data_IF_173897945150
#
_entry.id   IF_173897945150
#
_cell.length_a   1.000
_cell.length_b   1.000
_cell.length_c   1.000
_cell.angle_alpha   90.00
_cell.angle_beta   90.00
_cell.angle_gamma   90.00
#
_symmetry.space_group_name_H-M   'P 1'
#
loop_
_entity.id
_entity.type
_entity.pdbx_description
1 polymer ?
#
# COMPACT_ATOMS: atom_id res chain seq x y z
N UNK A 1 14.64 -20.89 -18.66
CA UNK A 1 15.03 -20.61 -17.32
C UNK A 1 14.16 -21.76 -16.28
N UNK A 2 13.06 -21.86 -16.71
CA UNK A 2 12.53 -23.02 -15.45
C UNK A 2 13.04 -24.05 -15.33
N UNK A 3 13.45 -24.62 -16.68
CA UNK A 3 14.38 -26.03 -16.71
C UNK A 3 16.16 -26.27 -15.98
N UNK A 4 16.45 -24.81 -15.97
CA UNK A 4 18.18 -24.56 -15.24
C UNK A 4 17.40 -24.42 -13.81
N UNK A 5 16.36 -23.56 -13.45
CA UNK A 5 16.02 -23.84 -11.84
C UNK A 5 15.80 -24.76 -11.61
N UNK A 6 14.89 -25.28 -11.82
CA UNK A 6 14.15 -26.83 -11.47
C UNK A 6 15.36 -28.01 -11.74
N UNK A 7 16.26 -28.12 -12.44
CA UNK A 7 17.59 -29.25 -12.48
C UNK A 7 18.95 -28.77 -11.90
N UNK A 8 19.04 -27.55 -11.31
CA UNK A 8 20.41 -27.08 -11.00
C UNK A 8 20.30 -26.26 -9.89
N UNK A 9 19.59 -25.49 -9.83
CA UNK A 9 19.45 -24.56 -8.46
C UNK A 9 18.66 -25.32 -7.23
N UNK A 10 17.41 -24.94 -7.69
CA UNK A 10 16.58 -26.07 -6.70
C UNK A 10 17.50 -27.49 -5.64
N UNK A 11 17.92 -28.55 -6.96
CA UNK A 11 18.71 -29.56 -5.94
C UNK A 11 20.02 -29.14 -5.82
N UNK A 12 20.88 -27.88 -6.13
CA UNK A 12 22.14 -27.65 -5.32
C UNK A 12 21.57 -26.95 -4.06
N UNK A 13 20.67 -25.67 -3.97
CA UNK A 13 19.90 -25.41 -2.71
C UNK A 13 19.78 -26.53 -1.44
N UNK A 14 19.04 -27.51 -2.27
CA UNK A 14 18.81 -28.79 -1.23
C UNK A 14 20.02 -29.35 -0.79
N UNK A 15 20.64 -29.64 -1.59
CA UNK A 15 22.27 -30.08 -0.68
C UNK A 15 22.81 -29.55 -0.24
N UNK A 16 22.78 -27.53 -0.50
CA UNK A 16 23.17 -26.80 1.05
C UNK A 16 22.61 -26.81 2.41
N UNK A 17 21.39 -27.10 1.91
CA UNK A 17 20.43 -27.19 3.55
C UNK A 17 20.46 -28.43 4.14
N UNK A 18 20.56 -29.66 3.38
CA UNK A 18 21.14 -31.31 4.20
C UNK A 18 22.34 -30.05 4.65
N UNK A 19 23.75 -30.38 3.79
CA UNK A 19 24.94 -30.16 4.39
C UNK A 19 24.70 -29.36 5.76
N UNK A 20 23.98 -28.22 5.78
CA UNK A 20 23.64 -27.16 7.27
C UNK A 20 23.42 -27.86 7.83
N UNK A 21 22.17 -28.50 7.97
CA UNK A 21 21.53 -29.81 9.14
C UNK A 21 22.37 -30.34 9.86
N UNK A 22 23.71 -31.27 8.55
CA UNK A 22 24.22 -31.84 8.85
C UNK A 22 25.59 -30.94 10.49
N UNK A 23 26.12 -29.96 9.55
CA UNK A 23 26.67 -29.11 10.21
C UNK A 23 26.30 -28.72 11.53
N UNK A 24 24.85 -28.52 11.57
CA UNK A 24 24.34 -27.89 13.28
C UNK A 24 23.68 -28.92 13.81
N UNK A 25 23.83 -30.24 13.45
CA UNK A 25 23.29 -31.51 14.23
C UNK A 25 22.14 -31.70 14.24
N UNK A 26 21.25 -31.09 13.31
CA UNK A 26 19.53 -31.25 12.65
C UNK A 26 19.60 -32.23 13.32
N UNK A 27 17.84 -32.70 13.93
CA UNK A 27 17.30 -33.88 14.07
C UNK A 27 16.72 -34.51 12.84
N UNK A 28 16.39 -33.44 11.95
CA UNK A 28 16.04 -33.52 10.99
C UNK A 28 16.06 -31.90 9.90
N UNK A 29 16.16 -32.24 8.36
CA UNK A 29 16.11 -31.11 7.45
C UNK A 29 14.89 -30.73 7.12
N UNK A 30 14.04 -29.65 7.46
CA UNK A 30 13.04 -29.00 6.68
C UNK A 30 13.21 -27.94 6.46
N UNK A 31 13.96 -27.68 5.82
CA UNK A 31 14.19 -26.37 4.76
C UNK A 31 14.31 -26.59 3.73
N UNK A 32 12.90 -25.99 2.66
CA UNK A 32 12.55 -25.97 1.58
C UNK A 32 12.83 -24.26 1.22
N UNK A 33 13.08 -24.26 -0.11
CA UNK A 33 13.64 -22.94 -1.03
C UNK A 33 12.68 -23.54 -2.28
N UNK A 34 11.80 -22.75 -2.88
CA UNK A 34 11.34 -22.91 -3.98
C UNK A 34 11.59 -21.77 -5.11
N UNK A 35 11.28 -21.58 -6.40
CA UNK A 35 11.44 -20.72 -7.09
C UNK A 35 9.72 -19.93 -6.84
N UNK A 36 10.02 -18.84 -6.73
CA UNK A 36 8.22 -17.68 -6.18
C UNK A 36 8.27 -17.37 -7.74
N UNK A 37 8.85 -16.64 -8.36
CA UNK A 37 8.31 -15.80 -9.64
C UNK A 37 9.94 -15.48 -10.66
N UNK A 38 8.93 -15.55 -12.00
CA UNK A 38 9.65 -15.00 -13.32
C UNK A 38 9.17 -14.18 -13.61
N UNK A 39 9.99 -12.95 -13.95
CA UNK A 39 9.35 -11.86 -14.47
C UNK A 39 10.64 -11.16 -15.67
N UNK A 40 10.12 -10.48 -16.73
CA UNK A 40 11.22 -10.22 -17.57
C UNK A 40 11.47 -8.83 -17.15
N UNK A 41 11.06 -7.63 -16.39
CA UNK A 41 11.02 -6.57 -16.17
C UNK A 41 10.84 -6.48 -14.47
N UNK A 42 11.75 -5.89 -13.88
CA UNK A 42 11.29 -5.53 -12.12
C UNK A 42 12.12 -4.19 -11.87
N UNK A 43 11.60 -3.01 -11.06
CA UNK A 43 11.97 -2.40 -10.40
C UNK A 43 11.33 -2.13 -9.10
N UNK A 44 12.54 -1.98 -8.28
CA UNK A 44 12.88 -2.21 -6.77
C UNK A 44 13.16 -0.75 -6.24
N UNK A 45 12.68 -0.20 -5.24
CA UNK A 45 12.53 0.82 -4.88
C UNK A 45 13.03 1.04 -3.37
N UNK A 46 12.79 0.47 -2.86
CA UNK A 46 13.14 -0.09 -1.55
C UNK A 46 13.21 -1.25 -0.80
N UNK A 47 13.10 -1.44 0.50
CA UNK A 47 12.92 -3.07 1.40
C UNK A 47 11.39 -3.27 1.21
N UNK A 48 10.70 -4.06 0.72
CA UNK A 48 9.76 -4.31 0.60
C UNK A 48 8.91 -3.70 -0.74
N UNK A 49 9.65 -2.98 -0.98
CA UNK A 49 8.65 -2.08 -2.30
C UNK A 49 9.16 -2.17 -3.59
N UNK A 50 8.58 -2.98 -4.39
CA UNK A 50 8.81 -3.37 -5.30
C UNK A 50 7.75 -4.01 -6.71
N UNK A 51 8.04 -3.68 -7.77
CA UNK A 51 7.19 -4.08 -8.85
C UNK A 51 7.37 -4.81 -10.02
N UNK A 52 6.55 -6.14 -10.51
CA UNK A 52 7.41 -7.29 -11.54
C UNK A 52 6.60 -7.51 -12.54
N UNK A 53 6.91 -7.67 -13.72
CA UNK A 53 6.25 -7.62 -15.09
C UNK A 53 6.36 -9.09 -15.20
N UNK A 54 5.60 -10.47 -14.28
CA UNK A 54 5.51 -11.37 -14.30
C UNK A 54 5.16 -12.44 -15.43
N UNK A 55 5.87 -13.26 -15.51
CA UNK A 55 6.00 -14.16 -16.68
C UNK A 55 5.40 -15.51 -15.86
N UNK A 56 5.67 -16.01 -14.84
CA UNK A 56 5.68 -17.06 -13.82
C UNK A 56 5.60 -17.35 -12.36
N UNK A 57 4.62 -17.49 -12.11
CA UNK A 57 4.42 -17.65 -10.43
C UNK A 57 4.59 -19.07 -10.45
N UNK A 58 5.41 -19.53 -9.27
CA UNK A 58 5.18 -20.95 -8.30
C UNK A 58 5.07 -22.16 -10.02
N UNK A 59 5.77 -21.51 -11.07
CA UNK A 59 5.72 -22.94 -11.86
C UNK A 59 4.20 -22.73 -12.95
N UNK A 60 3.55 -21.70 -12.72
CA UNK A 60 2.17 -21.85 -13.53
C UNK A 60 3.06 -20.18 -14.56
N UNK A 61 3.47 -20.73 -15.88
CA UNK A 61 3.10 -19.62 -16.75
C UNK A 61 2.19 -19.18 -17.29
N UNK A 62 1.99 -17.66 -17.30
CA UNK A 62 1.07 -16.53 -17.77
C UNK A 62 1.31 -16.45 -19.54
N UNK A 63 0.18 -16.76 -20.25
CA UNK A 63 0.35 -16.20 -21.24
C UNK A 63 0.31 -14.54 -21.92
N UNK A 64 -0.23 -13.53 -20.89
CA UNK A 64 -0.38 -12.43 -20.28
C UNK A 64 0.62 -12.16 -19.27
N UNK A 65 1.61 -11.23 -19.36
CA UNK A 65 2.38 -11.24 -18.21
C UNK A 65 1.45 -10.39 -17.06
N UNK A 66 2.06 -10.88 -15.85
CA UNK A 66 1.11 -10.44 -14.60
C UNK A 66 1.78 -9.23 -14.16
N UNK A 67 1.25 -7.77 -13.67
CA UNK A 67 2.19 -7.18 -12.66
C UNK A 67 1.90 -7.35 -11.33
N UNK A 68 2.60 -7.84 -10.11
CA UNK A 68 2.92 -8.25 -9.01
C UNK A 68 3.70 -7.01 -8.47
N UNK A 69 2.53 -6.26 -7.67
CA UNK A 69 3.00 -4.96 -6.78
C UNK A 69 3.31 -5.15 -5.55
N UNK A 70 4.21 -5.06 -4.61
CA UNK A 70 4.35 -4.83 -3.41
C UNK A 70 4.72 -3.37 -2.65
N UNK A 71 3.63 -3.41 -1.49
CA UNK A 71 4.82 -2.31 -0.71
C UNK A 71 4.29 -0.63 -1.06
N UNK A 72 4.24 -0.77 -2.32
CA UNK A 72 3.46 0.91 -3.36
C UNK A 72 2.03 1.13 -3.08
N UNK A 73 1.87 2.26 -3.02
CA UNK A 73 0.96 3.35 -2.67
C UNK A 73 -0.44 2.68 -3.79
N UNK A 74 -0.22 1.90 -4.74
CA UNK A 74 -0.69 1.56 -5.78
C UNK A 74 -1.89 0.01 -4.98
N UNK A 75 -1.46 -0.66 -4.07
CA UNK A 75 -2.13 -1.44 -3.66
C UNK A 75 -2.50 -1.18 -1.87
N UNK A 76 -2.01 0.12 -1.52
CA UNK A 76 -2.55 0.47 0.24
C UNK A 76 -3.71 0.87 -0.12
N UNK A 77 -4.47 0.14 1.19
CA UNK A 77 -5.96 0.86 1.32
C UNK A 77 -6.34 2.11 1.98
N UNK A 78 -5.11 2.68 2.31
CA UNK A 78 -5.05 4.09 2.77
C UNK A 78 -4.27 5.08 1.99
N UNK A 79 -4.50 4.36 0.24
CA UNK A 79 -4.14 5.19 -0.95
C UNK A 79 -5.70 5.23 -1.29
N UNK A 80 -6.46 6.89 -1.81
CA UNK A 80 -7.42 6.84 -2.44
C UNK A 80 -7.52 5.71 -3.84
N UNK A 81 -9.25 5.14 -4.01
CA UNK A 81 -9.25 4.07 -4.74
C UNK A 81 -8.88 4.87 -6.34
N UNK A 82 -9.52 5.97 -6.68
CA UNK A 82 -8.61 6.69 -7.73
C UNK A 82 -7.33 6.65 -7.76
N UNK A 83 -6.59 6.99 -7.13
CA UNK A 83 -4.82 7.29 -7.34
C UNK A 83 -4.61 5.89 -7.25
N UNK A 84 -5.25 4.74 -6.96
CA UNK A 84 -4.15 3.47 -6.83
C UNK A 84 -4.68 2.90 -8.59
N UNK A 85 -5.85 3.04 -8.65
CA UNK A 85 -5.85 2.83 -10.30
C UNK A 85 -4.87 3.66 -11.23
N UNK A 86 -5.04 4.32 -11.08
CA UNK A 86 -3.98 5.64 -11.77
C UNK A 86 -2.64 4.97 -11.73
N UNK A 87 -2.20 4.83 -10.32
CA UNK A 87 -0.70 4.08 -10.09
C UNK A 87 -0.06 2.68 -10.43
N UNK A 88 -1.29 2.25 -10.63
CA UNK A 88 -1.24 0.93 -11.45
C UNK A 88 -1.18 1.02 -13.06
N UNK A 89 -1.72 1.93 -13.75
CA UNK A 89 -1.84 2.11 -14.91
C UNK A 89 -0.74 2.71 -15.02
N UNK A 90 -0.04 3.74 -14.50
CA UNK A 90 1.52 4.25 -14.86
C UNK A 90 2.21 3.62 -14.72
N UNK A 91 2.21 2.25 -13.47
CA UNK A 91 3.46 0.99 -13.30
C UNK A 91 3.32 0.31 -14.87
N UNK A 92 2.08 0.07 -15.11
CA UNK A 92 2.07 -0.94 -16.13
C UNK A 92 2.73 0.02 -17.84
N UNK A 93 2.18 1.38 -17.88
CA UNK A 93 2.74 2.27 -18.80
C UNK A 93 4.80 2.31 -18.83
N UNK A 94 5.45 2.48 -17.36
CA UNK A 94 6.56 2.00 -17.29
C UNK A 94 7.29 1.22 -17.96
N UNK A 95 6.41 -0.10 -17.66
CA UNK A 95 7.18 -1.58 -17.78
C UNK A 95 6.82 -1.85 -19.44
N UNK A 96 6.10 -1.05 -20.06
CA UNK A 96 5.55 -1.52 -21.03
C UNK A 96 5.98 -0.39 -22.67
N UNK A 97 5.97 1.11 -22.10
CA UNK A 97 6.13 1.88 -23.34
C UNK A 97 7.02 2.67 -23.13
N UNK A 98 7.11 3.98 -23.67
CA UNK A 98 8.11 5.03 -23.64
C UNK A 98 7.73 5.92 -22.73
N UNK A 99 8.45 6.72 -22.07
CA UNK A 99 8.42 7.76 -21.31
C UNK A 99 7.61 9.29 -21.74
N UNK A 100 7.67 9.44 -23.18
CA UNK A 100 6.61 10.21 -23.78
C UNK A 100 5.13 9.90 -23.18
N UNK A 101 4.69 8.63 -23.05
CA UNK A 101 3.45 8.09 -23.29
C UNK A 101 3.20 8.29 -21.58
N UNK A 102 4.22 7.93 -20.83
CA UNK A 102 3.61 8.20 -19.62
C UNK A 102 3.93 9.45 -18.65
N UNK A 103 4.79 10.51 -19.51
CA UNK A 103 4.46 11.99 -19.17
C UNK A 103 3.16 12.63 -19.46
N UNK A 104 2.50 12.33 -21.16
CA UNK A 104 1.22 12.51 -21.46
C UNK A 104 -0.06 12.35 -20.25
N UNK A 105 0.43 10.84 -20.19
CA UNK A 105 -0.53 9.90 -18.96
C UNK A 105 -0.84 11.21 -17.78
N UNK A 106 0.41 11.29 -17.06
CA UNK A 106 0.53 11.76 -15.90
C UNK A 106 0.06 13.51 -16.06
N UNK A 107 0.11 13.85 -17.24
CA UNK A 107 -0.25 15.79 -17.27
C UNK A 107 -2.37 15.15 -17.52
N UNK A 108 -2.72 14.39 -18.13
CA UNK A 108 -3.63 13.86 -18.31
C UNK A 108 -4.64 14.08 -16.90
N UNK A 109 -3.86 12.83 -16.36
CA UNK A 109 -4.43 12.57 -14.93
C UNK A 109 -4.38 13.66 -14.28
N UNK A 110 -3.22 14.90 -14.25
CA UNK A 110 -3.07 15.81 -12.71
C UNK A 110 -4.56 16.46 -13.56
N UNK A 111 -5.06 17.20 -14.75
CA UNK A 111 -5.89 17.53 -15.44
C UNK A 111 -7.53 17.25 -14.59
N UNK A 112 -7.71 16.03 -14.70
CA UNK A 112 -8.52 14.65 -14.44
C UNK A 112 -8.54 14.79 -12.77
N UNK A 113 -7.19 14.96 -12.19
CA UNK A 113 -7.32 15.02 -10.65
C UNK A 113 -7.96 16.48 -10.07
N UNK A 114 -7.68 17.37 -10.56
CA UNK A 114 -8.14 18.58 -10.28
C UNK A 114 -9.45 18.62 -10.32
N UNK A 115 -10.72 17.79 -11.12
CA UNK A 115 -11.65 18.43 -11.67
C UNK A 115 -12.82 16.94 -10.21
N UNK A 116 -12.00 16.28 -9.61
CA UNK A 116 -12.72 14.94 -8.80
C UNK A 116 -13.25 15.73 -7.41
N UNK A 117 -14.04 15.40 -7.27
CA UNK A 117 -14.69 15.48 -6.01
C UNK A 117 -14.02 15.43 -5.03
N UNK A 118 -13.42 16.13 -3.46
CA UNK A 118 -13.33 15.96 -2.38
C UNK A 118 -13.47 14.81 -1.49
N UNK A 119 -14.43 13.70 -1.49
CA UNK A 119 -14.72 12.60 -1.55
C UNK A 119 -13.63 11.49 -2.29
N UNK A 120 -14.12 11.56 -3.65
CA UNK A 120 -12.86 10.71 -4.26
C UNK A 120 -11.84 10.70 -4.23
N UNK A 121 -10.99 12.35 -3.67
CA UNK A 121 -9.46 12.07 -3.55
C UNK A 121 -8.94 12.36 -1.90
N UNK A 122 -9.81 11.95 -0.80
CA UNK A 122 -9.71 11.90 0.01
C UNK A 122 -9.04 10.24 0.65
N UNK A 123 -8.07 10.48 1.51
CA UNK A 123 -7.44 9.61 2.28
C UNK A 123 -8.65 8.94 3.35
N UNK A 124 -8.59 7.80 3.30
CA UNK A 124 -9.51 6.78 3.74
C UNK A 124 -8.10 6.05 5.19
N UNK A 125 -9.01 6.40 6.78
CA UNK A 125 -7.78 6.14 7.66
C UNK A 125 -8.62 5.30 8.66
N UNK A 126 -8.39 5.05 9.29
CA UNK A 126 -9.22 3.95 10.39
C UNK A 126 -8.81 4.88 11.86
N UNK A 127 -9.92 5.43 12.45
CA UNK A 127 -9.60 6.29 13.57
C UNK A 127 -8.98 5.07 15.18
N UNK A 128 -7.97 4.67 15.12
CA UNK A 128 -8.05 4.32 16.23
C UNK A 128 -7.22 4.83 17.57
N UNK A 129 -7.38 4.24 18.48
CA UNK A 129 -6.86 5.19 19.73
C UNK A 129 -7.39 6.14 20.25
N UNK A 130 -8.58 6.85 19.45
CA UNK A 130 -9.21 8.04 20.09
C UNK A 130 -9.18 8.79 21.99
N UNK A 131 -9.47 7.12 22.75
CA UNK A 131 -8.78 7.79 23.97
C UNK A 131 -7.67 7.99 24.20
N UNK A 132 -6.31 7.41 23.50
CA UNK A 132 -5.61 7.52 24.20
C UNK A 132 -4.87 8.58 23.56
N UNK A 133 -5.35 9.88 22.72
CA UNK A 133 -5.47 11.02 22.32
C UNK A 133 -5.88 12.15 22.96
N UNK A 134 -7.39 11.64 23.71
CA UNK A 134 -7.48 13.09 24.26
C UNK A 134 -7.19 13.32 25.27
N UNK A 135 -7.27 14.23 25.90
CA UNK A 135 -6.68 15.24 26.68
C UNK A 135 -7.54 16.07 27.66
N UNK A 136 -7.62 15.87 28.96
CA UNK A 136 -8.76 16.92 29.76
C UNK A 136 -9.40 18.21 29.37
N UNK A 137 -7.76 19.02 29.63
CA UNK A 137 -7.81 20.61 29.16
C UNK A 137 -7.50 20.75 27.72
N UNK A 138 -7.50 19.89 26.88
CA UNK A 138 -7.49 20.31 25.54
C UNK A 138 -7.55 18.71 24.39
N UNK A 139 -8.60 19.53 23.19
CA UNK A 139 -9.23 18.61 22.55
C UNK A 139 -8.36 17.52 22.29
N UNK A 140 -7.01 17.60 21.93
CA UNK A 140 -6.12 16.72 21.97
C UNK A 140 -4.10 16.91 22.37
N UNK A 141 -3.39 15.53 22.47
CA UNK A 141 -2.19 15.73 22.60
C UNK A 141 -0.95 16.02 21.70
N UNK A 142 0.50 16.38 22.39
CA UNK A 142 1.07 16.28 21.35
C UNK A 142 1.56 15.12 20.60
N UNK A 143 1.48 14.92 19.18
CA UNK A 143 1.71 13.48 18.37
C UNK A 143 0.53 12.75 18.00
N UNK A 144 -0.62 13.51 17.73
CA UNK A 144 -2.32 12.87 17.52
C UNK A 144 -1.70 12.79 16.24
N UNK A 145 -2.05 11.46 15.49
CA UNK A 145 -2.10 11.73 14.09
C UNK A 145 -3.04 12.78 13.26
N UNK A 146 -2.39 13.06 12.52
CA UNK A 146 -3.46 14.28 11.51
C UNK A 146 -5.03 13.79 11.68
N UNK A 147 -5.12 12.72 10.75
CA UNK A 147 -6.76 12.34 10.98
C UNK A 147 -7.41 11.66 12.22
N UNK A 148 -6.92 11.66 13.54
CA UNK A 148 -7.36 11.23 14.64
C UNK A 148 -7.48 12.93 15.09
N UNK A 149 -6.42 13.73 14.95
CA UNK A 149 -6.91 15.42 15.24
C UNK A 149 -8.13 15.57 14.90
N UNK A 150 -7.94 15.53 13.25
CA UNK A 150 -9.44 15.72 12.51
C UNK A 150 -11.11 15.22 12.93
N UNK A 151 -10.60 13.97 13.77
CA UNK A 151 -11.73 13.08 14.29
C UNK A 151 -12.15 13.87 15.82
N UNK A 152 -11.44 14.18 16.30
CA UNK A 152 -11.54 14.34 17.84
C UNK A 152 -11.95 16.69 17.62
N UNK A 153 -11.95 16.73 16.79
CA UNK A 153 -12.11 18.32 16.35
C UNK A 153 -13.56 18.04 16.16
N UNK A 154 -13.81 17.33 14.96
CA UNK A 154 -15.10 17.41 14.68
C UNK A 154 -16.15 16.64 15.57
N UNK A 155 -15.92 15.90 16.66
CA UNK A 155 -17.02 15.51 17.91
C UNK A 155 -16.55 16.26 18.49
N UNK A 156 -15.65 17.40 19.11
CA UNK A 156 -15.70 18.49 19.77
C UNK A 156 -17.01 19.12 19.30
N UNK A 157 -16.52 20.13 18.31
CA UNK A 157 -17.03 20.58 17.51
C UNK A 157 -18.88 20.33 17.47
N UNK A 158 -19.08 19.03 17.32
CA UNK A 158 -20.85 18.67 17.21
C UNK A 158 -21.36 18.50 18.47
N UNK A 159 -20.53 18.69 19.70
CA UNK A 159 -20.72 18.61 20.85
C UNK A 159 -21.02 19.88 21.30
N UNK A 160 -20.51 20.67 21.02
CA UNK A 160 -19.90 22.32 21.35
C UNK A 160 -21.62 23.26 20.83
N UNK A 161 -21.63 22.44 19.71
CA UNK A 161 -23.19 23.30 18.61
C UNK A 161 -24.16 22.42 18.79
N UNK A 162 -24.15 21.22 19.77
CA UNK A 162 -25.32 20.10 19.89
C UNK A 162 -25.85 19.39 18.77
N UNK A 163 -25.00 19.34 17.61
CA UNK A 163 -25.28 18.85 16.29
C UNK A 163 -25.33 17.40 16.57
N UNK A 164 -24.75 16.93 17.47
CA UNK A 164 -24.18 15.11 17.64
C UNK A 164 -25.95 14.31 18.04
N UNK A 165 -26.80 15.44 17.87
CA UNK A 165 -28.36 14.14 17.93
C UNK A 165 -28.68 14.31 16.37
N UNK A 166 -27.75 14.98 15.23
CA UNK A 166 -28.09 14.99 13.67
C UNK A 166 -26.95 14.27 12.92
N UNK A 167 -25.72 14.05 13.49
CA UNK A 167 -24.39 13.78 13.08
C UNK A 167 -23.58 12.95 14.19
N UNK A 168 -23.61 11.46 13.02
CA UNK A 168 -22.81 10.51 14.31
C UNK A 168 -21.88 11.04 14.62
N UNK A 169 -20.80 10.39 15.99
CA UNK A 169 -19.94 11.10 16.48
C UNK A 169 -18.76 9.83 15.77
N UNK A 170 -18.02 10.52 15.21
CA UNK A 170 -16.83 9.46 14.76
C UNK A 170 -16.32 8.91 16.21
N UNK A 171 -16.60 6.88 16.15
CA UNK A 171 -15.96 6.34 17.37
C UNK A 171 -14.68 5.52 17.30
N UNK A 172 -14.24 4.63 18.15
CA UNK A 172 -12.81 4.30 17.71
C UNK A 172 -13.35 2.72 16.87
N UNK A 173 -12.19 3.06 15.94
CA UNK A 173 -11.85 1.81 15.33
C UNK A 173 -13.00 2.43 13.70
N UNK A 174 -13.70 3.47 13.82
CA UNK A 174 -14.28 4.28 12.44
C UNK A 174 -13.61 4.02 11.17
N UNK A 175 -13.95 4.12 9.96
CA UNK A 175 -13.24 4.46 8.97
C UNK A 175 -13.63 5.84 8.16
N UNK A 176 -12.73 6.53 8.48
CA UNK A 176 -12.64 7.90 7.93
C UNK A 176 -12.51 8.77 6.52
N UNK A 177 -12.37 8.88 5.66
CA UNK A 177 -11.82 9.89 4.80
C UNK A 177 -11.75 11.28 4.85
N UNK A 178 -10.43 11.94 4.79
CA UNK A 178 -9.59 13.39 5.49
C UNK A 178 -9.32 13.70 4.07
N UNK A 179 -8.59 14.97 4.35
CA UNK A 179 -7.82 16.12 2.81
C UNK A 179 -7.13 16.85 4.20
N UNK A 180 -5.92 16.93 3.83
CA UNK A 180 -5.22 18.25 4.19
C UNK A 180 -5.51 19.12 3.18
N UNK A 181 -5.95 20.22 4.05
CA UNK A 181 -6.28 21.74 3.79
C UNK A 181 -4.94 22.71 3.48
N UNK A 182 -4.55 23.43 2.47
CA UNK A 182 -3.50 24.24 2.65
C UNK A 182 -3.56 25.03 3.30
N UNK A 183 -4.73 25.70 3.87
CA UNK A 183 -4.85 26.85 5.19
C UNK A 183 -5.48 26.30 6.33
N UNK A 184 -5.03 26.50 7.38
CA UNK A 184 -4.92 25.76 8.68
C UNK A 184 -6.40 25.80 9.20
N UNK A 185 -7.32 27.04 8.67
CA UNK A 185 -8.09 26.93 9.30
C UNK A 185 -9.81 27.08 8.39
N UNK A 186 -10.16 26.31 8.46
CA UNK A 186 -11.80 26.21 7.36
C UNK A 186 -12.62 26.52 8.12
N UNK A 187 -12.68 26.99 9.43
CA UNK A 187 -13.87 27.75 10.49
C UNK A 187 -13.46 28.94 11.21
#
# INVERSE_FOLDING_TARGET
>A
LNKVVNSRIEPFIDKCFAELADYTNAIKQKMVMKREVIADKGIWTAKKRYMLNVLDEEGITFEEPKLKIMGIEAVKSSTPEVCRGKIKQAIKLIMTQDEGTLQKFIADFKTEFYSMSAEQISFPRSCNNLNKYKHGSSIFIKGTPIHVKGALIYNHQLKQFKLHRKYPLIQEGDKIKFLKLIDANPF
#
